data_IF_856767554272
#
_entry.id   IF_856767554272
#
_cell.length_a   1.000
_cell.length_b   1.000
_cell.length_c   1.000
_cell.angle_alpha   90.00
_cell.angle_beta   90.00
_cell.angle_gamma   90.00
#
_symmetry.space_group_name_H-M   'P 1'
#
loop_
_entity.id
_entity.type
_entity.pdbx_description
1 polymer ?
#
# COMPACT_ATOMS: atom_id res chain seq x y z
N UNK A 1 -20.88 -96.71 -26.09
CA UNK A 1 -21.13 -95.42 -24.96
C UNK A 1 -20.01 -94.59 -24.59
N UNK A 2 -20.08 -93.62 -25.02
CA UNK A 2 -19.22 -92.01 -23.94
C UNK A 2 -20.07 -91.12 -24.12
N UNK A 3 -20.12 -90.80 -23.13
CA UNK A 3 -21.38 -89.71 -21.89
C UNK A 3 -20.94 -88.63 -22.27
N UNK A 4 -21.96 -87.58 -22.90
CA UNK A 4 -21.39 -85.74 -22.66
C UNK A 4 -21.70 -85.87 -21.36
N UNK A 5 -20.82 -84.66 -21.07
CA UNK A 5 -20.81 -84.16 -19.92
C UNK A 5 -20.12 -82.73 -19.98
N UNK A 6 -20.03 -82.07 -20.80
CA UNK A 6 -18.60 -80.89 -20.89
C UNK A 6 -19.38 -79.86 -21.43
N UNK A 7 -20.86 -79.41 -21.84
CA UNK A 7 -21.06 -78.42 -22.04
C UNK A 7 -21.73 -77.53 -21.23
N UNK A 8 -22.08 -78.22 -19.86
CA UNK A 8 -22.70 -77.61 -18.59
C UNK A 8 -21.86 -76.96 -18.20
N UNK A 9 -20.44 -76.49 -18.64
CA UNK A 9 -19.38 -75.92 -17.50
C UNK A 9 -19.05 -74.32 -18.18
N UNK A 10 -19.40 -74.35 -19.18
CA UNK A 10 -18.98 -72.99 -19.70
C UNK A 10 -19.99 -72.08 -19.80
N UNK A 11 -21.55 -72.23 -20.16
CA UNK A 11 -22.59 -71.54 -20.06
C UNK A 11 -22.68 -71.17 -18.46
N UNK A 12 -22.49 -71.29 -17.73
CA UNK A 12 -22.75 -70.74 -16.40
C UNK A 12 -21.45 -70.04 -15.90
N UNK A 13 -20.07 -69.71 -16.73
CA UNK A 13 -18.72 -68.91 -16.43
C UNK A 13 -19.12 -68.02 -17.24
N UNK A 14 -19.56 -67.84 -18.00
CA UNK A 14 -20.10 -66.62 -18.90
C UNK A 14 -21.61 -66.00 -18.54
N UNK A 15 -22.38 -66.65 -17.68
CA UNK A 15 -23.44 -65.80 -16.92
C UNK A 15 -23.24 -65.30 -15.83
N UNK A 16 -22.34 -65.39 -14.78
CA UNK A 16 -21.61 -64.60 -14.21
C UNK A 16 -20.31 -63.82 -13.91
N UNK A 17 -19.88 -63.63 -15.26
CA UNK A 17 -19.43 -62.28 -15.64
C UNK A 17 -19.70 -61.59 -16.30
N UNK A 18 -20.81 -61.46 -16.97
CA UNK A 18 -22.12 -60.36 -17.15
C UNK A 18 -22.79 -60.46 -16.15
N UNK A 19 -23.02 -60.31 -15.31
CA UNK A 19 -24.05 -59.90 -14.04
C UNK A 19 -22.99 -59.40 -13.08
N UNK A 20 -21.40 -59.57 -13.05
CA UNK A 20 -20.62 -59.05 -12.31
C UNK A 20 -20.16 -57.74 -12.98
N UNK A 21 -20.14 -57.63 -14.53
CA UNK A 21 -19.97 -56.92 -14.82
C UNK A 21 -20.62 -55.58 -14.98
N UNK A 22 -22.66 -55.88 -14.73
CA UNK A 22 -23.29 -55.12 -15.09
C UNK A 22 -23.27 -54.02 -13.62
N UNK A 23 -22.56 -55.07 -12.38
CA UNK A 23 -23.00 -54.17 -10.87
C UNK A 23 -21.86 -53.02 -10.79
N UNK A 24 -21.06 -53.04 -11.69
CA UNK A 24 -20.10 -52.22 -11.34
C UNK A 24 -19.89 -50.92 -12.29
N UNK A 25 -20.93 -50.76 -12.46
CA UNK A 25 -21.60 -49.24 -13.01
C UNK A 25 -22.45 -48.19 -11.77
N UNK A 26 -21.69 -48.11 -10.68
CA UNK A 26 -21.68 -47.26 -9.53
C UNK A 26 -21.57 -46.33 -10.58
N UNK A 27 -22.64 -45.27 -10.94
CA UNK A 27 -22.22 -44.10 -11.51
C UNK A 27 -21.73 -42.65 -10.09
N UNK A 28 -20.01 -42.57 -10.30
CA UNK A 28 -19.70 -41.67 -9.70
C UNK A 28 -20.42 -40.72 -10.47
N UNK A 29 -21.64 -40.27 -9.25
CA UNK A 29 -22.08 -38.64 -9.39
C UNK A 29 -21.23 -38.24 -8.23
N UNK A 30 -20.49 -37.43 -9.23
CA UNK A 30 -19.91 -36.21 -8.30
C UNK A 30 -20.73 -35.81 -6.96
N UNK A 31 -20.37 -36.06 -5.90
CA UNK A 31 -21.40 -35.29 -4.69
C UNK A 31 -20.41 -33.78 -4.65
N UNK A 32 -20.58 -32.72 -5.86
CA UNK A 32 -20.54 -31.34 -5.70
C UNK A 32 -20.99 -30.77 -4.19
N UNK A 33 -19.86 -31.17 -3.16
CA UNK A 33 -20.02 -31.04 -1.75
C UNK A 33 -20.64 -29.02 -2.23
N UNK A 34 -21.55 -28.53 -1.55
CA UNK A 34 -21.70 -27.58 -1.14
C UNK A 34 -20.90 -27.22 -0.67
N UNK A 35 -19.44 -26.01 -0.62
CA UNK A 35 -18.60 -25.40 -0.12
C UNK A 35 -19.32 -24.55 1.01
N UNK A 36 -19.79 -24.62 1.90
CA UNK A 36 -20.17 -23.95 3.10
C UNK A 36 -19.57 -22.91 3.81
N UNK A 37 -17.99 -23.33 3.33
CA UNK A 37 -17.11 -22.18 3.79
C UNK A 37 -16.14 -21.61 2.91
N UNK A 38 -17.09 -20.97 2.07
CA UNK A 38 -16.63 -20.41 0.65
C UNK A 38 -15.79 -21.04 0.02
N UNK A 39 -15.57 -20.44 -1.69
CA UNK A 39 -14.90 -20.97 -2.79
C UNK A 39 -13.78 -19.82 -2.52
N UNK A 40 -12.31 -20.34 -2.73
CA UNK A 40 -11.15 -19.53 -3.00
C UNK A 40 -10.94 -19.18 -4.60
N UNK A 41 -12.34 -19.30 -5.30
CA UNK A 41 -12.01 -18.59 -6.72
C UNK A 41 -12.94 -17.51 -7.07
N UNK A 42 -12.30 -16.69 -7.80
CA UNK A 42 -13.05 -15.73 -8.79
C UNK A 42 -14.72 -16.07 -8.77
N UNK A 43 -15.23 -17.55 -9.29
CA UNK A 43 -16.11 -17.62 -9.36
C UNK A 43 -16.98 -19.01 -8.49
N UNK A 44 -18.45 -18.71 -8.15
CA UNK A 44 -19.13 -20.10 -7.71
C UNK A 44 -19.73 -20.55 -8.39
N UNK A 45 -18.62 -21.57 -9.18
CA UNK A 45 -18.99 -22.56 -9.95
C UNK A 45 -19.97 -23.87 -10.23
N UNK A 46 -20.60 -24.24 -8.49
CA UNK A 46 -21.56 -25.03 -8.21
C UNK A 46 -22.70 -24.23 -8.30
N UNK A 47 -23.33 -23.04 -8.31
CA UNK A 47 -23.95 -22.00 -8.35
C UNK A 47 -24.53 -21.62 -9.54
N UNK A 48 -24.02 -22.24 -10.82
CA UNK A 48 -24.53 -22.06 -12.29
C UNK A 48 -23.58 -21.08 -12.68
N UNK A 49 -24.13 -20.54 -13.47
CA UNK A 49 -23.51 -19.41 -14.39
C UNK A 49 -23.69 -18.20 -13.59
N UNK A 50 -22.59 -16.83 -13.66
CA UNK A 50 -22.98 -15.48 -13.11
C UNK A 50 -24.14 -15.00 -13.66
N UNK A 51 -24.75 -14.44 -12.57
CA UNK A 51 -26.31 -13.94 -13.31
C UNK A 51 -26.17 -12.23 -12.96
N UNK A 52 -26.92 -11.38 -13.80
CA UNK A 52 -26.37 -10.19 -13.84
C UNK A 52 -27.79 -9.20 -12.29
N UNK A 53 -28.31 -10.24 -12.64
CA UNK A 53 -29.74 -10.06 -11.43
C UNK A 53 -29.10 -9.48 -10.07
N UNK A 54 -27.86 -10.32 -9.75
CA UNK A 54 -27.31 -10.49 -8.37
C UNK A 54 -26.17 -9.21 -8.61
N UNK A 55 -26.15 -8.53 -7.60
CA UNK A 55 -24.82 -7.54 -7.37
C UNK A 55 -24.29 -7.76 -6.09
N UNK A 56 -23.38 -7.63 -5.99
CA UNK A 56 -21.99 -7.69 -5.03
C UNK A 56 -21.68 -6.08 -4.97
N UNK A 57 -22.03 -5.57 -3.97
CA UNK A 57 -21.51 -4.04 -3.43
C UNK A 57 -20.67 -4.28 -2.60
N UNK A 58 -19.07 -3.21 -1.93
CA UNK A 58 -18.50 -2.82 -1.32
C UNK A 58 -18.37 -1.67 -1.12
N UNK A 59 -18.34 -1.39 0.04
CA UNK A 59 -18.04 0.55 0.22
C UNK A 59 -17.20 0.52 1.25
N UNK A 60 -16.65 1.67 1.30
CA UNK A 60 -15.67 1.93 2.37
C UNK A 60 -14.12 1.72 2.07
N UNK A 61 -14.34 1.35 0.88
CA UNK A 61 -12.54 1.43 0.06
C UNK A 61 -12.21 2.87 0.13
N UNK A 62 -10.84 3.35 -0.19
CA UNK A 62 -10.48 4.50 -0.45
C UNK A 62 -10.76 4.38 -1.70
N UNK A 63 -10.87 5.40 -2.75
CA UNK A 63 -10.52 5.85 -4.11
C UNK A 63 -8.64 5.67 -3.96
N UNK A 64 -8.14 5.79 -3.60
CA UNK A 64 -6.75 5.60 -3.56
C UNK A 64 -5.78 5.46 -2.06
N UNK A 65 -5.52 4.30 -1.70
CA UNK A 65 -5.38 4.05 -0.08
C UNK A 65 -3.74 4.49 0.11
N UNK A 66 -3.62 4.91 1.70
CA UNK A 66 -2.47 5.57 2.42
C UNK A 66 -1.85 4.17 2.87
N UNK A 67 -0.40 3.79 2.72
CA UNK A 67 0.33 2.42 2.99
C UNK A 67 0.02 2.58 4.09
N UNK A 68 -0.32 1.06 4.94
CA UNK A 68 -0.58 0.95 6.10
C UNK A 68 -1.89 1.38 6.97
N UNK A 69 -2.80 2.48 6.57
CA UNK A 69 -3.94 2.68 6.91
C UNK A 69 -4.79 1.34 7.25
N UNK A 70 -5.81 1.67 7.57
CA UNK A 70 -6.90 0.35 7.60
C UNK A 70 -8.12 1.15 7.71
N UNK A 71 -8.82 0.31 6.48
CA UNK A 71 -10.26 0.74 6.15
C UNK A 71 -11.60 -0.01 6.72
N UNK A 72 -12.32 0.24 7.03
CA UNK A 72 -13.71 -0.64 7.53
C UNK A 72 -14.67 -0.78 6.13
N UNK A 73 -14.38 -1.76 5.55
CA UNK A 73 -15.45 -2.30 4.11
C UNK A 73 -16.24 -2.77 4.83
N UNK A 74 -17.67 -2.73 3.93
CA UNK A 74 -18.78 -3.09 3.94
C UNK A 74 -19.42 -3.87 2.78
N UNK A 75 -19.70 -5.52 3.10
CA UNK A 75 -19.84 -6.18 1.61
C UNK A 75 -21.35 -6.29 1.85
N UNK A 76 -22.29 -6.13 0.94
CA UNK A 76 -23.60 -6.69 0.50
C UNK A 76 -24.05 -7.34 -0.82
N UNK A 77 -24.61 -8.25 -0.79
CA UNK A 77 -25.23 -9.31 -1.60
C UNK A 77 -26.47 -8.87 -1.55
N UNK A 78 -26.96 -8.57 -3.36
CA UNK A 78 -28.68 -8.46 -3.42
C UNK A 78 -28.94 -9.37 -4.51
N UNK A 79 -30.04 -9.55 -4.70
CA UNK A 79 -30.80 -10.09 -6.01
C UNK A 79 -31.84 -9.74 -6.11
N UNK A 80 -32.67 -9.66 -7.57
CA UNK A 80 -33.97 -9.43 -8.32
C UNK A 80 -34.66 -10.58 -8.12
N UNK A 81 -33.66 -11.11 -8.60
CA UNK A 81 -34.77 -12.85 -8.52
C UNK A 81 -34.31 -13.82 -7.77
N UNK A 82 -33.59 -13.81 -6.89
CA UNK A 82 -33.70 -14.36 -5.36
C UNK A 82 -33.63 -13.67 -4.28
N UNK A 83 -35.15 -13.75 -4.05
CA UNK A 83 -35.64 -13.01 -2.43
C UNK A 83 -35.06 -13.85 -1.21
N UNK A 84 -35.11 -13.08 -0.38
CA UNK A 84 -34.74 -13.50 1.18
C UNK A 84 -33.18 -13.28 1.26
N UNK A 85 -32.85 -13.81 2.81
CA UNK A 85 -31.32 -12.78 3.25
C UNK A 85 -30.20 -14.30 3.05
N UNK A 86 -31.05 -14.82 2.65
CA UNK A 86 -29.58 -16.21 3.01
C UNK A 86 -28.43 -15.49 1.45
N UNK A 87 -27.42 -16.15 2.26
CA UNK A 87 -26.48 -15.65 1.09
C UNK A 87 -24.94 -16.19 1.60
N UNK A 88 -23.77 -15.74 0.94
CA UNK A 88 -22.10 -15.90 1.10
C UNK A 88 -21.56 -15.55 0.07
N UNK A 89 -20.52 -15.27 0.44
CA UNK A 89 -19.50 -14.23 0.36
C UNK A 89 -17.84 -14.84 0.05
N UNK A 90 -16.90 -14.43 -0.48
CA UNK A 90 -15.66 -14.46 -0.66
C UNK A 90 -14.83 -13.36 -1.11
N UNK A 91 -13.87 -12.83 -0.80
CA UNK A 91 -13.36 -11.74 -0.60
C UNK A 91 -11.45 -11.94 -0.66
N UNK A 92 -10.94 -11.33 -1.64
CA UNK A 92 -9.26 -11.70 -1.47
C UNK A 92 -8.78 -10.16 -1.51
N UNK A 93 -7.81 -9.69 -1.26
CA UNK A 93 -6.92 -8.51 -1.81
C UNK A 93 -5.26 -9.44 -2.69
N UNK A 94 -4.68 -8.52 -3.45
CA UNK A 94 -3.74 -8.84 -4.31
C UNK A 94 -2.37 -8.50 -3.04
N UNK A 95 -2.70 -7.25 -1.97
CA UNK A 95 -2.14 -6.93 -0.80
C UNK A 95 -2.38 -6.52 0.01
N UNK A 96 -2.06 -6.07 1.19
CA UNK A 96 -2.95 -5.90 2.86
C UNK A 96 -3.28 -7.42 3.38
N UNK A 97 -3.94 -7.04 4.23
CA UNK A 97 -3.91 -7.78 5.37
C UNK A 97 -5.71 -7.60 5.57
N UNK A 98 -6.60 -8.62 5.42
CA UNK A 98 -7.92 -8.38 6.65
C UNK A 98 -7.88 -8.69 7.73
N UNK A 99 -8.68 -8.09 8.94
CA UNK A 99 -8.50 -8.22 9.89
C UNK A 99 -9.79 -7.80 10.41
N UNK A 100 -10.53 -8.26 11.75
CA UNK A 100 -11.30 -8.07 12.37
C UNK A 100 -12.90 -8.29 11.95
N UNK A 101 -13.02 -9.51 11.15
CA UNK A 101 -14.40 -9.84 10.68
C UNK A 101 -15.46 -9.89 11.60
N UNK A 102 -16.05 -8.86 10.89
CA UNK A 102 -17.26 -8.44 11.55
C UNK A 102 -17.90 -9.80 12.00
N UNK A 103 -19.78 -9.59 12.81
CA UNK A 103 -20.67 -11.03 12.67
C UNK A 103 -20.85 -11.50 11.51
N UNK A 104 -20.91 -12.99 11.70
CA UNK A 104 -21.47 -13.66 10.42
C UNK A 104 -20.11 -13.59 8.94
N UNK A 105 -19.06 -13.22 9.31
CA UNK A 105 -17.89 -13.04 8.59
C UNK A 105 -16.30 -13.88 9.36
N UNK A 106 -15.67 -14.66 8.37
CA UNK A 106 -14.77 -14.93 9.07
C UNK A 106 -13.07 -15.09 7.84
N UNK A 107 -12.34 -15.06 8.51
CA UNK A 107 -10.67 -14.98 8.16
C UNK A 107 -10.42 -16.40 7.81
N UNK A 108 -9.79 -16.78 6.68
CA UNK A 108 -9.82 -18.17 6.00
C UNK A 108 -8.35 -17.93 4.69
N UNK A 109 -7.10 -18.42 5.63
CA UNK A 109 -5.94 -18.74 4.55
C UNK A 109 -5.90 -17.17 3.51
N UNK A 110 -5.99 -16.11 4.58
CA UNK A 110 -5.60 -14.41 3.50
C UNK A 110 -6.72 -13.72 3.20
N UNK A 111 -7.76 -14.86 3.01
CA UNK A 111 -9.60 -14.02 2.49
C UNK A 111 -10.19 -13.78 3.34
N UNK A 112 -11.09 -13.09 3.37
CA UNK A 112 -12.49 -13.15 4.20
C UNK A 112 -13.31 -13.70 3.59
N UNK A 113 -14.17 -14.60 4.40
CA UNK A 113 -15.80 -15.39 4.01
C UNK A 113 -16.51 -14.95 5.19
N UNK A 114 -17.96 -16.04 4.41
CA UNK A 114 -19.01 -15.95 5.25
C UNK A 114 -18.99 -17.07 6.33
N UNK A 115 -19.04 -16.74 7.71
CA UNK A 115 -19.12 -18.52 8.87
C UNK A 115 -20.43 -18.69 8.28
N UNK A 116 -21.77 -18.14 7.89
CA UNK A 116 -23.00 -18.26 8.20
C UNK A 116 -23.74 -17.82 7.06
N UNK A 117 -24.94 -18.66 6.63
CA UNK A 117 -25.43 -18.65 5.28
C UNK A 117 -26.73 -17.50 5.82
N UNK A 118 -26.98 -16.85 6.98
CA UNK A 118 -28.41 -16.52 7.25
C UNK A 118 -28.27 -14.85 7.07
N UNK A 119 -27.57 -14.38 6.33
CA UNK A 119 -27.33 -13.26 6.17
C UNK A 119 -26.93 -12.74 4.56
N UNK A 120 -26.97 -11.35 4.03
CA UNK A 120 -26.15 -11.29 3.29
C UNK A 120 -25.43 -9.52 3.04
N UNK A 121 -25.46 -9.02 4.04
CA UNK A 121 -24.73 -8.23 4.72
C UNK A 121 -23.58 -9.04 5.44
N UNK A 122 -22.02 -7.90 5.44
CA UNK A 122 -20.62 -8.42 6.03
C UNK A 122 -19.53 -7.30 6.28
N UNK A 123 -18.76 -7.38 7.24
CA UNK A 123 -17.75 -6.22 7.16
C UNK A 123 -16.88 -6.84 7.53
N UNK A 124 -15.53 -6.22 7.05
CA UNK A 124 -14.22 -6.78 7.42
C UNK A 124 -13.58 -5.39 7.49
N UNK A 125 -12.15 -5.04 8.23
CA UNK A 125 -11.61 -4.38 8.06
C UNK A 125 -10.02 -4.78 6.95
N UNK A 126 -9.56 -3.86 6.20
CA UNK A 126 -8.72 -4.02 5.28
C UNK A 126 -7.52 -3.06 5.64
N UNK A 127 -6.17 -3.71 6.22
CA UNK A 127 -4.88 -2.70 6.48
C UNK A 127 -4.19 -2.91 5.38
N UNK A 128 -3.70 -1.46 4.47
CA UNK A 128 -3.29 -1.50 3.10
C UNK A 128 -1.77 -1.80 3.50
N UNK A 129 -1.34 -2.27 2.32
CA UNK A 129 0.34 -2.73 2.38
C UNK A 129 1.14 -1.53 2.52
N UNK A 130 2.52 -2.17 2.59
CA UNK A 130 3.58 -1.07 2.65
C UNK A 130 3.87 -0.33 1.58
N UNK A 131 4.14 1.00 1.61
CA UNK A 131 4.37 2.15 0.70
C UNK A 131 5.44 1.40 -0.58
N UNK A 132 4.96 2.04 -1.54
CA UNK A 132 5.74 1.34 -3.07
C UNK A 132 4.86 -0.31 -3.51
N UNK A 133 4.12 -0.65 -3.05
CA UNK A 133 4.09 -1.78 -3.20
C UNK A 133 2.84 -1.41 -4.65
N UNK A 134 2.24 0.04 -4.68
CA UNK A 134 1.60 0.54 -6.20
C UNK A 134 -0.18 -0.19 -6.19
N UNK A 135 -0.49 -0.37 -7.25
CA UNK A 135 -2.32 -0.33 -7.06
C UNK A 135 -2.74 -2.08 -6.69
N UNK A 136 -3.37 -1.72 -5.46
CA UNK A 136 -3.61 -3.39 -5.28
C UNK A 136 -5.24 -3.25 -5.46
N UNK A 137 -5.66 -4.76 -6.23
CA UNK A 137 -6.78 -5.06 -6.42
C UNK A 137 -7.88 -5.78 -5.48
N UNK A 138 -8.75 -5.71 -5.05
CA UNK A 138 -10.05 -6.50 -4.29
C UNK A 138 -10.56 -6.60 -4.83
N UNK A 139 -10.80 -7.75 -5.09
CA UNK A 139 -12.01 -9.16 -5.65
C UNK A 139 -12.28 -10.04 -4.85
N UNK A 140 -13.56 -10.35 -5.28
CA UNK A 140 -14.22 -11.29 -4.93
C UNK A 140 -15.72 -11.52 -5.32
N UNK A 141 -16.76 -12.48 -4.71
CA UNK A 141 -17.75 -13.39 -5.11
C UNK A 141 -18.94 -13.30 -4.34
N UNK A 142 -19.98 -12.92 -4.37
CA UNK A 142 -21.27 -13.19 -3.35
C UNK A 142 -22.13 -13.82 -4.38
N UNK A 143 -23.10 -14.70 -2.93
CA UNK A 143 -24.17 -15.89 -3.79
C UNK A 143 -25.24 -15.03 -3.47
N UNK A 144 -26.76 -15.06 -3.79
CA UNK A 144 -27.83 -14.83 -3.03
C UNK A 144 -28.54 -15.97 -3.24
N UNK A 145 -28.41 -17.01 -2.24
CA UNK A 145 -29.23 -18.32 -1.95
C UNK A 145 -30.97 -18.30 -1.63
N UNK A 146 -31.48 -19.08 -2.08
CA UNK A 146 -32.99 -19.69 -2.01
C UNK A 146 -33.52 -20.24 -0.66
N UNK A 147 -31.86 -20.68 -0.19
CA UNK A 147 -32.28 -21.42 0.91
C UNK A 147 -32.98 -23.21 1.24
N UNK A 148 -32.87 -23.60 -0.26
CA UNK A 148 -33.65 -25.12 -0.70
C UNK A 148 -32.64 -25.99 -0.37
N UNK A 149 -31.50 -25.71 0.19
CA UNK A 149 -30.37 -26.34 0.50
C UNK A 149 -30.05 -27.36 -0.64
N UNK A 150 -29.65 -26.95 -2.11
CA UNK A 150 -29.28 -27.18 -3.15
C UNK A 150 -28.73 -25.98 -3.83
N UNK A 151 -28.32 -26.46 -4.77
CA UNK A 151 -26.90 -25.28 -5.40
C UNK A 151 -28.20 -24.62 -6.82
N UNK A 152 -29.68 -24.92 -6.86
CA UNK A 152 -30.30 -24.91 -7.96
C UNK A 152 -31.18 -23.36 -7.53
N UNK A 153 -31.68 -22.59 -8.49
CA UNK A 153 -31.99 -21.25 -7.73
C UNK A 153 -31.50 -20.40 -6.96
N UNK A 154 -29.84 -20.59 -6.88
CA UNK A 154 -29.40 -19.47 -6.48
C UNK A 154 -28.47 -18.84 -7.56
N UNK A 155 -28.32 -17.14 -7.15
CA UNK A 155 -27.74 -16.50 -8.21
C UNK A 155 -26.61 -15.38 -7.37
N UNK A 156 -25.39 -15.65 -8.39
CA UNK A 156 -24.24 -15.02 -7.72
C UNK A 156 -23.62 -14.41 -8.69
N UNK A 157 -22.83 -13.26 -8.23
CA UNK A 157 -21.66 -12.31 -9.09
C UNK A 157 -20.22 -12.14 -8.21
N UNK A 158 -19.85 -11.31 -9.61
CA UNK A 158 -18.45 -10.91 -8.95
C UNK A 158 -18.14 -9.69 -8.88
N UNK A 159 -17.16 -9.11 -8.09
CA UNK A 159 -16.71 -8.12 -7.58
C UNK A 159 -15.15 -7.37 -7.63
N UNK A 160 -15.21 -6.70 -8.46
CA UNK A 160 -13.39 -6.49 -8.31
C UNK A 160 -13.08 -4.26 -8.43
N UNK A 161 -12.16 -4.60 -7.89
CA UNK A 161 -11.86 -2.62 -7.70
C UNK A 161 -10.36 -2.75 -7.51
N UNK A 162 -9.85 -2.07 -8.44
CA UNK A 162 -8.11 -1.18 -8.19
C UNK A 162 -8.26 -0.05 -7.36
N UNK A 163 -7.27 0.25 -6.23
CA UNK A 163 -7.17 1.08 -5.40
C UNK A 163 -6.03 1.05 -5.96
N UNK A 164 -5.33 2.09 -6.63
CA UNK A 164 -3.63 2.98 -6.24
C UNK A 164 -3.40 3.26 -4.76
N UNK A 165 -2.07 3.09 -5.09
CA UNK A 165 -1.57 3.88 -3.97
C UNK A 165 -1.83 5.46 -3.99
N UNK A 166 -2.03 6.07 -2.79
CA UNK A 166 -1.75 7.45 -2.69
C UNK A 166 -0.54 8.32 -2.79
N UNK A 167 -0.14 8.80 -3.87
CA UNK A 167 1.13 9.64 -4.20
C UNK A 167 1.32 10.57 -2.71
N UNK A 168 2.16 10.49 -2.23
CA UNK A 168 2.76 11.26 -1.02
C UNK A 168 3.01 12.08 -1.53
N UNK A 169 2.13 13.52 -1.51
CA UNK A 169 2.70 15.29 -2.24
C UNK A 169 3.79 15.13 -1.64
N UNK A 170 5.02 15.01 -2.40
CA UNK A 170 6.35 16.12 -1.66
C UNK A 170 5.99 17.33 -1.47
N UNK A 171 6.33 17.65 -0.18
CA UNK A 171 6.06 19.22 0.37
C UNK A 171 7.67 19.62 0.17
N UNK A 172 7.53 20.75 -0.09
CA UNK A 172 8.75 21.84 0.04
C UNK A 172 9.36 21.71 1.86
N UNK A 173 10.93 21.82 1.54
CA UNK A 173 11.86 21.64 3.09
C UNK A 173 11.72 22.98 3.77
N UNK A 174 12.22 23.12 5.19
CA UNK A 174 12.22 24.30 5.86
C UNK A 174 13.70 24.78 6.11
N UNK A 175 14.34 25.43 6.21
CA UNK A 175 15.65 25.73 6.96
C UNK A 175 15.49 26.66 8.51
N UNK A 176 15.94 26.15 9.37
CA UNK A 176 15.75 26.83 10.88
C UNK A 176 17.23 27.13 11.47
N UNK A 177 17.12 27.58 12.32
CA UNK A 177 18.30 28.52 13.10
C UNK A 177 19.62 28.88 12.33
N UNK A 178 19.32 29.24 11.87
CA UNK A 178 20.56 30.09 10.84
C UNK A 178 21.41 30.60 11.29
N UNK A 179 22.93 30.16 11.82
CA UNK A 179 23.83 30.88 12.37
C UNK A 179 25.19 31.39 11.94
N UNK A 180 26.44 31.92 11.85
CA UNK A 180 27.31 32.31 11.75
C UNK A 180 28.53 32.20 12.41
N UNK A 181 29.37 31.68 12.41
CA UNK A 181 30.61 31.36 13.36
C UNK A 181 31.67 31.57 12.82
N UNK A 182 32.71 32.50 13.26
CA UNK A 182 32.58 32.95 15.14
C UNK A 182 31.41 34.39 14.94
N UNK A 183 30.70 33.88 15.94
CA UNK A 183 29.93 34.92 16.68
C UNK A 183 30.61 36.75 16.06
N UNK A 184 31.68 36.38 16.22
CA UNK A 184 32.65 38.17 15.89
C UNK A 184 33.42 37.88 14.68
N UNK A 185 33.38 37.69 13.46
CA UNK A 185 33.86 37.17 13.03
C UNK A 185 35.40 38.17 12.19
N UNK A 186 36.35 37.72 11.53
CA UNK A 186 36.99 38.43 11.16
C UNK A 186 37.87 38.29 10.02
N UNK A 187 38.80 39.48 9.37
CA UNK A 187 39.44 38.65 7.80
C UNK A 187 40.60 37.32 8.04
N UNK A 188 41.17 37.28 9.55
CA UNK A 188 41.52 36.00 9.65
C UNK A 188 40.58 34.91 10.01
N UNK A 189 39.41 34.67 10.44
CA UNK A 189 38.56 33.69 10.94
C UNK A 189 37.35 33.32 10.19
N UNK A 190 37.30 34.15 9.15
CA UNK A 190 36.47 33.73 7.87
C UNK A 190 34.93 33.93 8.48
N UNK A 191 33.51 33.44 7.79
CA UNK A 191 32.35 33.18 7.77
C UNK A 191 32.20 32.04 7.71
N UNK A 192 31.53 30.97 9.17
CA UNK A 192 31.42 29.23 8.71
C UNK A 192 29.62 29.64 8.74
N UNK A 193 28.43 29.54 7.62
CA UNK A 193 27.18 29.14 8.12
C UNK A 193 26.82 27.55 8.74
N UNK A 194 25.65 27.91 9.63
CA UNK A 194 25.27 26.52 10.04
C UNK A 194 23.68 27.11 10.18
N UNK A 195 23.10 25.81 9.46
CA UNK A 195 21.70 25.91 9.73
C UNK A 195 21.67 24.10 9.55
N UNK A 196 19.97 24.53 10.04
CA UNK A 196 19.09 23.15 10.56
C UNK A 196 17.85 22.51 9.19
N UNK A 197 18.28 21.60 8.22
CA UNK A 197 17.64 21.71 7.35
C UNK A 197 16.29 20.09 7.97
N UNK A 198 14.79 20.72 7.84
CA UNK A 198 14.15 19.68 7.94
C UNK A 198 13.26 19.68 6.62
N UNK A 199 12.28 18.51 6.67
CA UNK A 199 11.50 17.99 5.72
C UNK A 199 10.58 17.21 5.77
N UNK A 200 9.59 16.90 6.20
CA UNK A 200 7.94 16.40 6.78
C UNK A 200 7.66 14.96 6.13
N UNK A 201 8.33 14.43 4.67
CA UNK A 201 8.57 12.90 4.31
C UNK A 201 10.28 12.88 4.03
N UNK A 202 11.17 13.25 5.15
CA UNK A 202 12.61 12.97 5.52
C UNK A 202 12.97 12.72 3.76
N UNK A 203 12.71 13.43 2.98
CA UNK A 203 13.77 13.40 1.41
C UNK A 203 14.97 14.51 2.38
N UNK A 204 15.84 13.69 1.68
CA UNK A 204 17.46 14.49 1.99
C UNK A 204 17.78 15.75 1.22
N UNK A 205 18.41 16.73 1.79
CA UNK A 205 18.66 17.58 1.00
C UNK A 205 18.95 18.00 -0.21
N UNK A 206 18.94 18.56 -1.27
CA UNK A 206 19.69 18.15 -2.61
C UNK A 206 19.13 19.92 -3.37
N UNK A 207 20.26 20.33 -3.83
CA UNK A 207 20.20 21.81 -4.44
C UNK A 207 19.71 22.96 -3.62
N UNK A 208 20.06 22.86 -2.22
CA UNK A 208 19.81 23.80 -1.75
C UNK A 208 20.43 25.23 -2.25
N UNK A 209 20.26 26.65 -2.20
CA UNK A 209 20.56 27.87 -2.43
C UNK A 209 21.25 28.29 -1.55
N UNK A 210 22.82 28.78 -1.23
CA UNK A 210 23.08 29.58 -0.59
C UNK A 210 23.96 31.20 -1.35
N UNK A 211 22.98 31.89 -0.81
CA UNK A 211 23.53 33.07 -1.39
C UNK A 211 24.09 33.91 -0.62
N UNK A 212 25.16 34.78 -0.84
CA UNK A 212 25.93 36.05 0.15
C UNK A 212 25.67 36.80 -0.22
N UNK A 213 25.86 38.03 0.54
CA UNK A 213 25.36 39.57 0.41
C UNK A 213 26.84 40.39 1.02
N UNK A 214 27.73 41.31 -0.13
CA UNK A 214 28.42 42.53 1.18
C UNK A 214 27.64 43.54 0.83
N UNK A 215 27.13 44.02 2.02
CA UNK A 215 26.93 45.65 2.15
C UNK A 215 25.59 45.61 1.10
N UNK A 216 24.91 44.86 0.96
CA UNK A 216 23.68 44.35 0.14
C UNK A 216 23.63 43.81 -1.24
N UNK A 217 25.07 43.93 -1.53
CA UNK A 217 25.21 43.34 -3.10
C UNK A 217 25.48 41.78 -2.99
N UNK A 218 24.99 41.03 -3.89
CA UNK A 218 25.14 39.98 -3.76
C UNK A 218 26.84 39.59 -4.41
N UNK A 219 27.50 38.63 -3.79
CA UNK A 219 28.42 38.27 -3.28
C UNK A 219 28.68 36.52 -4.36
N UNK A 220 28.64 36.45 -5.58
CA UNK A 220 28.53 35.41 -6.35
C UNK A 220 29.79 34.30 -6.81
N UNK A 221 31.02 35.29 -6.14
CA UNK A 221 31.98 34.37 -6.02
C UNK A 221 31.91 33.41 -4.50
N UNK A 222 31.68 33.77 -3.98
CA UNK A 222 30.99 32.66 -2.66
C UNK A 222 29.71 31.91 -2.30
N UNK A 223 29.12 32.15 -3.82
CA UNK A 223 27.91 31.31 -3.65
C UNK A 223 27.74 29.96 -3.53
N UNK A 224 26.37 29.07 -2.65
CA UNK A 224 26.72 27.55 -2.51
C UNK A 224 27.52 26.97 -1.73
N UNK A 225 28.64 27.90 -0.83
CA UNK A 225 29.25 28.14 -0.15
C UNK A 225 28.72 27.83 1.12
N UNK A 226 29.01 26.71 2.25
CA UNK A 226 28.71 27.04 3.47
C UNK A 226 29.54 27.70 4.62
N UNK A 227 30.88 28.62 3.38
CA UNK A 227 32.19 29.03 4.00
C UNK A 227 32.36 30.39 3.52
N UNK A 228 32.80 31.05 3.80
CA UNK A 228 33.60 32.79 3.12
C UNK A 228 34.72 32.95 3.71
N UNK A 229 35.95 32.45 2.62
CA UNK A 229 37.04 32.65 3.17
C UNK A 229 37.58 34.30 3.84
N UNK A 230 38.31 34.42 4.26
CA UNK A 230 38.94 35.64 5.19
C UNK A 230 39.16 36.74 4.11
N UNK A 231 40.05 35.81 3.31
CA UNK A 231 40.61 36.82 1.92
C UNK A 231 39.30 37.45 1.04
N UNK A 232 38.14 36.82 1.43
CA UNK A 232 37.35 37.91 0.61
C UNK A 232 36.44 38.86 1.29
N UNK A 233 36.76 39.03 3.17
CA UNK A 233 36.25 39.90 3.63
C UNK A 233 37.23 41.27 4.18
N UNK A 234 36.53 42.54 4.43
CA UNK A 234 37.33 43.35 4.75
C UNK A 234 36.77 44.42 5.78
N UNK A 235 37.27 44.81 6.89
CA UNK A 235 37.12 45.44 7.76
C UNK A 235 36.30 46.54 7.69
N UNK A 236 34.68 46.40 8.85
CA UNK A 236 33.47 46.96 8.98
C UNK A 236 32.56 46.55 7.82
N UNK A 237 32.50 45.98 6.86
CA UNK A 237 31.66 45.79 5.97
C UNK A 237 30.80 44.24 6.55
N UNK A 238 29.23 44.99 6.06
CA UNK A 238 28.04 43.97 6.66
C UNK A 238 27.59 42.89 5.61
N UNK A 239 28.06 41.55 6.06
CA UNK A 239 27.39 40.35 5.44
C UNK A 239 26.07 39.91 5.43
N UNK A 240 25.67 39.55 4.74
CA UNK A 240 24.34 38.57 5.09
C UNK A 240 24.40 37.50 4.25
N UNK A 241 23.34 36.33 4.62
CA UNK A 241 22.83 35.39 3.66
C UNK A 241 21.64 34.52 3.66
N UNK A 242 20.92 34.46 2.41
CA UNK A 242 19.91 33.82 2.11
C UNK A 242 19.93 32.09 1.86
N UNK A 243 19.35 31.35 3.19
CA UNK A 243 19.23 30.10 2.36
C UNK A 243 17.80 29.65 1.68
N UNK A 244 17.99 29.25 0.60
CA UNK A 244 16.74 28.39 0.25
C UNK A 244 16.84 27.11 0.15
N UNK A 245 16.64 26.14 1.09
CA UNK A 245 16.47 24.67 1.16
C UNK A 245 15.63 24.15 0.08
N UNK A 246 16.12 23.46 -0.59
CA UNK A 246 15.58 22.28 -1.70
C UNK A 246 15.73 20.87 -1.13
N UNK A 247 14.70 19.86 -1.52
CA UNK A 247 15.17 18.40 -1.57
C UNK A 247 15.38 17.99 -2.94
N UNK A 248 15.53 18.75 -4.27
CA UNK A 248 15.94 18.38 -5.39
C UNK A 248 14.40 18.45 -5.93
N UNK A 249 13.41 18.32 -5.26
CA UNK A 249 12.05 18.19 -6.24
C UNK A 249 11.67 19.73 -5.69
N UNK A 250 11.26 20.41 -4.59
CA UNK A 250 10.92 21.69 -4.42
C UNK A 250 11.84 22.31 -3.62
N UNK A 251 11.29 23.67 -3.57
CA UNK A 251 12.07 24.47 -2.71
C UNK A 251 11.36 25.37 -1.73
N UNK A 252 11.90 25.14 -0.72
CA UNK A 252 11.25 26.01 0.31
C UNK A 252 11.31 27.54 0.64
N UNK A 253 10.80 28.42 1.49
CA UNK A 253 10.60 29.33 1.72
C UNK A 253 12.11 29.91 2.21
N UNK A 254 12.86 30.86 1.34
CA UNK A 254 14.13 31.58 1.63
C UNK A 254 14.11 32.03 3.20
N UNK A 255 15.49 31.51 3.89
CA UNK A 255 15.50 32.36 4.99
C UNK A 255 16.93 33.06 5.01
N UNK A 256 16.47 34.02 6.10
CA UNK A 256 18.01 35.45 5.90
C UNK A 256 18.11 35.39 6.97
N UNK A 257 20.01 35.46 7.41
CA UNK A 257 20.55 35.75 8.30
C UNK A 257 21.47 37.14 7.73
N UNK A 258 21.01 37.98 8.67
CA UNK A 258 21.58 39.80 8.43
C UNK A 258 22.24 40.17 9.59
N UNK A 259 23.43 41.14 9.41
CA UNK A 259 23.43 42.24 10.21
C UNK A 259 25.13 41.67 10.33
N UNK A 260 25.75 40.44 9.87
CA UNK A 260 27.36 40.17 10.39
C UNK A 260 28.35 41.32 10.09
N UNK A 261 28.58 41.66 10.93
CA UNK A 261 29.60 42.89 10.48
C UNK A 261 31.17 42.51 10.95
N UNK A 262 31.92 42.72 10.15
CA UNK A 262 33.05 41.82 10.18
C UNK A 262 34.18 42.97 10.45
N UNK A 263 34.89 43.18 12.38
CA UNK A 263 35.29 42.97 13.17
C UNK A 263 36.84 43.49 12.45
N UNK A 264 37.61 43.82 13.33
CA UNK A 264 38.59 43.95 13.15
C UNK A 264 39.77 42.98 14.66
N UNK A 265 40.39 41.92 13.27
CA UNK A 265 41.57 40.72 14.26
C UNK A 265 42.62 42.27 15.35
N UNK A 266 42.30 40.80 16.38
CA UNK A 266 43.71 41.65 17.49
C UNK A 266 45.02 41.57 16.49
N UNK A 267 45.95 42.50 17.17
CA UNK A 267 47.38 42.92 16.71
C UNK A 267 48.15 41.39 17.24
N UNK A 268 48.62 40.54 16.24
CA UNK A 268 49.63 39.82 16.78
C UNK A 268 50.65 40.42 17.15
N UNK A 269 51.32 40.45 18.52
CA UNK A 269 52.81 40.57 18.93
C UNK A 269 53.70 39.79 17.87
N UNK A 270 54.71 40.79 17.25
CA UNK A 270 55.98 40.81 16.28
C UNK A 270 56.83 39.31 17.54
N UNK A 271 57.86 38.67 16.97
CA UNK A 271 58.74 38.14 17.73
C UNK A 271 59.76 39.60 18.58
N UNK A 272 59.61 39.75 19.50
CA UNK A 272 60.53 40.48 20.28
C UNK A 272 62.01 40.77 20.22
N UNK A 273 62.37 41.73 19.11
CA UNK A 273 63.69 41.86 19.05
C UNK A 273 64.49 42.63 20.43
N UNK A 274 65.29 41.71 20.96
CA UNK A 274 66.40 42.16 21.88
C UNK A 274 67.46 42.72 21.22
N UNK A 275 67.64 44.27 21.37
CA UNK A 275 68.63 45.08 20.98
C UNK A 275 69.53 44.56 22.29
#
# INVERSE_FOLDING_TARGET
>A
MITSSGENHLMNRTAAMVTTLLLLLVVFVPVTNSQQNGNTGTTCGCHGGQDSSTTVSVIGQPTSYIPGSTYSLSITVSSTTVSGDKGGFSMRSTAGAFSNPGLNAKLDSGKVTHSTISVRNWSVDWTAPVAGTGTVTISGTGNAANGNSANSGDAWNSYSIQIPEATSQNLAPTASNLQVTPAIPTVLTGLTLIYTYDDTEGDSESGTSIEWFRDGVSAPEVADSLTVSGSFLSRGETWSVTVTPSDGTNQGTPQILGSIIISNAAPTAGPAVII
#
